data_IF_817286964725
#
_entry.id   IF_817286964725
#
_cell.length_a   1.000
_cell.length_b   1.000
_cell.length_c   1.000
_cell.angle_alpha   90.00
_cell.angle_beta   90.00
_cell.angle_gamma   90.00
#
_symmetry.space_group_name_H-M   'P 1'
#
loop_
_entity.id
_entity.type
_entity.pdbx_description
1 polymer ?
#
# COMPACT_ATOMS: atom_id res chain seq x y z
N UNK A 1 5.42 -6.19 -17.77
CA UNK A 1 5.81 -7.82 -17.06
C UNK A 1 4.75 -8.10 -16.36
N UNK A 2 4.50 -9.17 -16.02
CA UNK A 2 3.43 -9.74 -15.05
C UNK A 2 3.95 -10.30 -13.64
N UNK A 3 4.38 -10.42 -13.06
CA UNK A 3 5.29 -11.37 -11.38
C UNK A 3 3.92 -11.74 -10.76
N UNK A 4 3.92 -13.12 -10.34
CA UNK A 4 3.29 -13.39 -9.22
C UNK A 4 3.93 -14.62 -8.53
N UNK A 5 3.09 -14.16 -7.06
CA UNK A 5 3.96 -14.93 -5.67
C UNK A 5 3.26 -15.88 -5.53
N UNK A 6 3.42 -17.01 -5.32
CA UNK A 6 2.17 -18.26 -5.25
C UNK A 6 2.85 -18.83 -3.67
N UNK A 7 2.26 -19.80 -2.96
CA UNK A 7 2.48 -20.11 -1.75
C UNK A 7 1.45 -20.88 -0.90
N UNK A 8 1.56 -21.66 0.35
CA UNK A 8 -0.04 -22.01 1.12
C UNK A 8 -0.78 -20.74 1.75
N UNK A 9 -1.69 -21.09 2.18
CA UNK A 9 -2.31 -20.17 3.07
C UNK A 9 -1.64 -19.45 4.71
N UNK A 10 -1.46 -18.56 4.77
CA UNK A 10 -0.54 -17.96 5.85
C UNK A 10 1.13 -18.15 5.58
N UNK A 11 1.63 -18.27 4.35
CA UNK A 11 2.85 -18.33 3.94
C UNK A 11 3.47 -17.02 4.46
N UNK A 12 2.53 -15.80 4.31
CA UNK A 12 3.35 -14.93 4.52
C UNK A 12 3.51 -13.66 3.41
N UNK A 13 2.51 -14.24 2.07
CA UNK A 13 2.48 -13.40 0.88
C UNK A 13 1.91 -12.23 0.94
N UNK A 14 0.59 -11.83 1.21
CA UNK A 14 -0.14 -10.82 1.73
C UNK A 14 0.71 -10.10 2.39
N UNK A 15 1.50 -10.40 3.53
CA UNK A 15 2.29 -9.69 4.44
C UNK A 15 3.90 -8.83 3.64
N UNK A 16 4.12 -9.78 2.97
CA UNK A 16 5.37 -9.35 2.10
C UNK A 16 4.81 -8.40 1.04
N UNK A 17 3.71 -8.26 0.95
CA UNK A 17 3.35 -6.96 -0.18
C UNK A 17 3.15 -5.96 0.46
N UNK A 18 2.44 -6.08 1.50
CA UNK A 18 2.22 -4.72 2.61
C UNK A 18 3.20 -4.00 3.41
N UNK A 19 4.40 -5.25 3.48
CA UNK A 19 5.48 -4.63 3.92
C UNK A 19 6.46 -3.64 2.74
N UNK A 20 6.52 -4.33 1.69
CA UNK A 20 6.49 -3.39 0.43
C UNK A 20 6.46 -1.81 0.33
N UNK A 21 5.10 -1.64 0.79
CA UNK A 21 4.56 -0.30 0.22
C UNK A 21 4.17 0.02 2.36
N UNK A 22 4.92 -0.46 2.68
CA UNK A 22 4.76 0.16 4.48
C UNK A 22 3.18 0.30 5.04
N UNK A 23 2.42 -1.09 4.91
CA UNK A 23 1.24 -1.08 5.11
C UNK A 23 0.60 -1.74 6.16
N UNK A 24 1.36 -2.55 7.25
CA UNK A 24 1.67 -3.55 7.72
C UNK A 24 -0.26 -3.38 8.21
N UNK A 25 -0.53 -4.75 8.29
CA UNK A 25 -2.11 -4.48 9.07
C UNK A 25 -1.91 -4.47 10.43
N UNK A 26 -0.75 -4.43 11.45
CA UNK A 26 -1.05 -4.85 12.92
C UNK A 26 0.71 -3.43 13.22
N UNK A 27 0.22 -2.99 14.45
CA UNK A 27 1.44 -2.40 14.76
C UNK A 27 2.16 -3.04 15.58
N UNK A 28 2.02 -4.48 15.96
CA UNK A 28 2.52 -5.07 16.76
C UNK A 28 3.42 -5.82 15.57
N UNK A 29 3.53 -5.60 14.55
CA UNK A 29 4.29 -5.98 13.26
C UNK A 29 5.12 -4.70 13.13
N UNK A 30 6.50 -5.74 12.80
CA UNK A 30 7.97 -4.33 12.63
C UNK A 30 8.69 -5.36 11.41
N UNK A 31 8.90 -4.40 10.90
CA UNK A 31 10.39 -4.53 9.60
C UNK A 31 11.59 -4.52 10.68
N UNK A 32 12.38 -6.09 11.08
CA UNK A 32 13.69 -5.58 11.55
C UNK A 32 14.42 -5.67 10.91
N UNK A 33 14.91 -5.90 9.85
CA UNK A 33 15.92 -5.83 8.90
C UNK A 33 15.57 -5.85 7.51
N UNK A 34 16.56 -5.74 6.74
CA UNK A 34 16.31 -5.81 5.04
C UNK A 34 16.44 -3.85 4.42
N UNK A 35 15.98 -4.57 3.13
CA UNK A 35 15.40 -3.18 2.01
C UNK A 35 14.59 -3.40 1.11
N UNK A 36 13.85 -2.35 1.05
CA UNK A 36 12.97 -2.71 -0.45
C UNK A 36 12.97 -0.95 -1.31
N UNK A 37 14.13 -1.60 -2.53
CA UNK A 37 14.09 -0.67 -3.63
C UNK A 37 13.18 -0.30 -4.76
N UNK A 38 12.73 1.12 -4.55
CA UNK A 38 11.50 1.74 -5.42
C UNK A 38 12.24 2.22 -6.07
N UNK A 39 12.41 2.15 -7.74
CA UNK A 39 13.74 3.25 -8.23
C UNK A 39 15.08 3.78 -7.33
N UNK A 40 15.84 2.65 -7.37
CA UNK A 40 17.03 3.12 -6.26
C UNK A 40 16.77 3.96 -4.71
N UNK A 41 15.78 4.23 -4.44
CA UNK A 41 15.18 4.29 -3.39
C UNK A 41 14.78 3.44 -2.17
N UNK A 42 15.67 3.38 -1.05
CA UNK A 42 14.74 2.13 0.08
C UNK A 42 13.25 2.98 0.94
N UNK A 43 12.48 2.52 0.39
CA UNK A 43 11.03 2.36 0.93
C UNK A 43 10.82 2.38 2.10
N UNK A 44 11.96 1.67 2.95
CA UNK A 44 11.95 1.28 4.82
C UNK A 44 12.69 2.35 5.26
N UNK A 45 13.14 2.87 4.73
CA UNK A 45 14.21 4.44 4.82
C UNK A 45 13.20 5.81 4.77
N UNK A 46 11.95 5.42 4.10
CA UNK A 46 11.72 6.77 3.64
C UNK A 46 10.76 7.11 4.83
N UNK A 47 10.68 8.51 5.09
CA UNK A 47 9.01 9.58 5.89
C UNK A 47 8.06 9.01 4.85
N UNK A 48 7.33 10.35 6.03
CA UNK A 48 5.60 9.86 5.91
C UNK A 48 5.36 10.79 4.21
N UNK A 49 6.23 11.57 3.96
CA UNK A 49 5.41 12.57 2.53
C UNK A 49 6.02 11.89 1.69
N UNK A 50 7.62 11.32 1.69
CA UNK A 50 7.91 10.34 0.53
C UNK A 50 7.36 9.14 0.20
N UNK A 51 6.24 8.32 1.32
CA UNK A 51 5.79 7.37 1.40
C UNK A 51 4.66 7.61 0.79
N UNK A 52 4.07 8.87 1.05
CA UNK A 52 2.88 9.41 0.30
C UNK A 52 2.80 9.88 -1.15
N UNK A 53 3.82 10.51 -1.49
CA UNK A 53 4.54 10.72 -3.04
C UNK A 53 4.29 9.39 -3.71
N UNK A 54 4.35 7.82 -3.41
CA UNK A 54 4.71 7.19 -4.23
C UNK A 54 3.70 6.21 -4.24
N UNK A 55 2.58 6.68 -3.40
CA UNK A 55 1.40 5.48 -2.81
C UNK A 55 0.32 6.38 -3.40
N UNK A 56 -0.01 6.05 -4.57
CA UNK A 56 -1.79 6.03 -5.00
C UNK A 56 -1.42 6.69 -6.31
N UNK A 57 0.16 7.27 -6.53
CA UNK A 57 0.18 8.05 -7.84
C UNK A 57 1.00 7.03 -8.23
N UNK A 58 2.10 6.42 -7.68
CA UNK A 58 3.31 5.37 -8.38
C UNK A 58 2.86 3.88 -8.20
N UNK A 59 2.19 4.07 -7.09
CA UNK A 59 1.69 2.41 -6.41
C UNK A 59 0.36 2.07 -6.14
N UNK A 60 -0.12 1.66 -7.04
CA UNK A 60 -1.13 1.14 -6.32
C UNK A 60 -1.23 -0.52 -4.92
N UNK A 61 -2.08 -0.14 -4.16
CA UNK A 61 -2.53 -1.22 -3.82
C UNK A 61 -3.88 -2.03 -3.27
N UNK A 62 -3.97 -3.15 -3.60
CA UNK A 62 -5.36 -3.29 -3.38
C UNK A 62 -5.25 -4.24 -2.16
N UNK A 63 -6.01 -4.35 -1.05
CA UNK A 63 -6.06 -5.13 0.14
C UNK A 63 -6.67 -6.51 -0.20
N UNK A 64 -6.18 -7.02 0.73
CA UNK A 64 -7.18 -8.79 0.61
C UNK A 64 -8.69 -8.52 1.06
N UNK A 65 -8.69 -7.71 1.98
CA UNK A 65 -10.28 -7.60 1.58
C UNK A 65 -10.65 -6.09 1.63
N UNK A 66 -11.20 -5.42 0.11
CA UNK A 66 -10.83 -4.37 -0.29
C UNK A 66 -12.40 -3.96 0.55
N UNK A 67 -13.56 -4.83 0.32
CA UNK A 67 -14.99 -3.72 1.22
C UNK A 67 -14.79 -2.97 2.22
N UNK A 68 -13.64 -3.82 3.33
CA UNK A 68 -13.17 -3.15 4.65
C UNK A 68 -12.66 -1.71 4.60
N UNK A 69 -12.55 -1.58 3.13
CA UNK A 69 -11.83 -0.03 3.15
C UNK A 69 -12.73 1.23 2.73
N UNK A 70 -14.39 0.62 2.66
CA UNK A 70 -15.15 1.47 1.50
C UNK A 70 -15.92 1.74 2.47
N UNK A 71 -16.71 2.72 3.09
CA UNK A 71 -17.61 3.69 3.97
C UNK A 71 -19.12 3.03 2.76
N UNK A 72 -19.96 2.21 3.13
CA UNK A 72 -21.17 1.89 2.42
C UNK A 72 -22.04 2.78 2.77
N UNK A 73 -22.08 3.88 3.79
CA UNK A 73 -23.15 5.09 3.63
C UNK A 73 -22.50 6.71 2.89
N UNK A 74 -21.47 6.20 1.96
CA UNK A 74 -21.11 7.23 1.11
C UNK A 74 -20.73 6.73 -0.48
N UNK A 75 -20.80 7.80 -1.30
CA UNK A 75 -20.74 7.13 -2.86
C UNK A 75 -19.65 7.18 -3.33
N UNK A 76 -19.63 5.77 -4.03
CA UNK A 76 -18.55 5.69 -4.55
C UNK A 76 -17.40 6.85 -5.15
N UNK A 77 -17.85 7.33 -5.70
CA UNK A 77 -17.53 8.49 -6.01
C UNK A 77 -16.76 9.68 -5.31
N UNK A 78 -17.43 9.74 -4.08
CA UNK A 78 -16.76 11.00 -3.10
C UNK A 78 -15.40 10.50 -2.31
N UNK A 79 -15.53 8.72 -2.38
CA UNK A 79 -14.59 7.87 -1.78
C UNK A 79 -13.22 8.09 -2.38
N UNK A 80 -13.55 7.55 -3.50
CA UNK A 80 -12.36 7.49 -4.94
C UNK A 80 -11.64 8.95 -4.90
N UNK A 81 -12.59 10.15 -4.95
CA UNK A 81 -12.25 11.48 -5.36
C UNK A 81 -11.04 11.81 -3.97
N UNK A 82 -11.80 11.42 -2.53
CA UNK A 82 -10.99 11.57 -1.79
C UNK A 82 -9.81 10.94 -1.57
N UNK A 83 -9.19 9.95 -2.34
CA UNK A 83 -8.09 8.98 -1.65
C UNK A 83 -7.03 10.00 -3.49
N UNK A 84 -7.70 10.33 -4.36
CA UNK A 84 -7.22 11.13 -5.29
C UNK A 84 -6.81 12.58 -4.36
N UNK A 85 -7.45 13.28 -4.09
CA UNK A 85 -6.98 14.29 -4.09
C UNK A 85 -6.11 14.51 -2.47
N UNK A 86 -6.19 13.22 -1.49
CA UNK A 86 -4.64 13.19 -0.72
C UNK A 86 -3.56 12.77 -1.19
N UNK A 87 -3.17 12.45 -2.90
CA UNK A 87 -2.34 12.07 -3.46
C UNK A 87 -1.77 13.12 -4.22
N UNK A 88 -2.81 13.95 -4.54
CA UNK A 88 -2.18 15.23 -5.31
C UNK A 88 -2.35 15.35 -6.81
N UNK A 89 -4.18 14.49 -7.08
CA UNK A 89 -4.42 14.82 -8.71
C UNK A 89 -4.55 16.14 -8.88
N UNK A 90 -4.54 16.64 -10.19
CA UNK A 90 -4.18 17.86 -10.49
C UNK A 90 -5.98 18.18 -10.37
N UNK A 91 -6.65 17.42 -10.94
CA UNK A 91 -8.27 17.78 -10.91
C UNK A 91 -8.86 17.34 -12.47
#
# INVERSE_FOLDING_TARGET
>A
QTLCVVGESGSGKSLAAAAIVRLLPSTALRITAGQVLFDGRDTLAMDTDELLAIRGGRIGYVFQDPLSCLNPLERVGVQVREVLDRHGWPG
#
